data_IF_969427177018
#
_entry.id   IF_969427177018
#
_cell.length_a   1.000
_cell.length_b   1.000
_cell.length_c   1.000
_cell.angle_alpha   90.00
_cell.angle_beta   90.00
_cell.angle_gamma   90.00
#
_symmetry.space_group_name_H-M   'P 1'
#
loop_
_entity.id
_entity.type
_entity.pdbx_description
1 polymer ?
#
# COMPACT_ATOMS: atom_id res chain seq x y z
N UNK A 1 -43.18 -69.08 7.01
CA UNK A 1 -41.87 -68.85 6.03
C UNK A 1 -41.73 -67.13 6.15
N UNK A 2 -41.10 -66.47 6.75
CA UNK A 2 -40.90 -64.81 6.45
C UNK A 2 -41.94 -64.01 7.06
N UNK A 3 -42.37 -63.32 8.39
CA UNK A 3 -41.64 -62.29 8.93
C UNK A 3 -41.01 -61.33 8.37
N UNK A 4 -41.61 -59.87 8.94
CA UNK A 4 -41.84 -59.16 9.88
C UNK A 4 -42.56 -58.07 9.43
N UNK A 5 -43.59 -57.13 10.84
CA UNK A 5 -43.16 -55.76 11.56
C UNK A 5 -42.67 -54.79 10.46
N UNK A 6 -43.67 -53.61 9.98
CA UNK A 6 -45.10 -52.92 10.96
C UNK A 6 -45.05 -51.45 11.07
N UNK A 7 -45.97 -51.19 11.28
CA UNK A 7 -46.64 -49.56 12.16
C UNK A 7 -46.00 -48.42 11.32
N UNK A 8 -46.31 -47.52 11.29
CA UNK A 8 -47.57 -46.66 11.63
C UNK A 8 -48.02 -45.97 11.05
N UNK A 9 -49.41 -45.51 10.85
CA UNK A 9 -50.11 -44.07 11.19
C UNK A 9 -49.41 -42.91 10.49
N UNK A 10 -49.70 -42.12 9.37
CA UNK A 10 -51.14 -41.40 9.25
C UNK A 10 -51.29 -40.01 10.14
N UNK A 11 -51.03 -38.96 9.60
CA UNK A 11 -51.52 -37.68 10.35
C UNK A 11 -50.19 -36.96 11.38
N UNK A 12 -49.81 -35.89 10.80
CA UNK A 12 -49.59 -34.30 11.79
C UNK A 12 -49.05 -33.68 10.74
N UNK A 13 -49.51 -32.50 10.71
CA UNK A 13 -49.19 -30.74 10.92
C UNK A 13 -47.94 -30.73 9.67
N UNK A 14 -48.25 -29.63 8.68
CA UNK A 14 -47.84 -28.48 8.46
C UNK A 14 -46.52 -27.45 10.10
N UNK A 15 -45.55 -28.27 9.39
CA UNK A 15 -44.16 -27.94 9.96
C UNK A 15 -43.52 -27.65 9.47
N UNK A 16 -43.19 -26.12 9.23
CA UNK A 16 -41.93 -25.81 8.73
C UNK A 16 -41.47 -25.01 7.69
N UNK A 17 -42.24 -24.36 6.71
CA UNK A 17 -42.36 -23.54 5.69
C UNK A 17 -41.49 -22.47 6.99
N UNK A 18 -40.61 -22.10 7.49
CA UNK A 18 -39.81 -21.17 8.13
C UNK A 18 -38.22 -21.60 7.87
N UNK A 19 -38.01 -21.40 6.25
CA UNK A 19 -36.67 -20.92 5.83
C UNK A 19 -37.01 -19.77 6.00
N UNK A 20 -35.80 -19.17 7.00
CA UNK A 20 -35.21 -18.72 6.87
C UNK A 20 -35.59 -16.92 6.16
N UNK A 21 -36.07 -16.17 5.78
CA UNK A 21 -35.65 -14.86 5.29
C UNK A 21 -34.89 -15.04 6.22
N UNK A 22 -33.33 -14.82 5.48
CA UNK A 22 -32.56 -14.49 6.41
C UNK A 22 -32.52 -12.93 6.02
N UNK A 23 -33.08 -12.26 6.86
CA UNK A 23 -32.55 -10.88 7.34
C UNK A 23 -31.09 -10.73 6.52
N UNK A 24 -30.46 -10.39 5.46
CA UNK A 24 -29.49 -9.52 5.18
C UNK A 24 -29.42 -9.14 6.58
N UNK A 25 -28.92 -9.18 7.53
CA UNK A 25 -28.32 -8.19 8.38
C UNK A 25 -27.25 -7.68 7.31
N UNK A 26 -27.98 -6.37 7.25
CA UNK A 26 -27.40 -5.46 6.82
C UNK A 26 -26.09 -5.13 7.76
N UNK A 27 -24.99 -5.67 6.96
CA UNK A 27 -23.51 -5.32 7.70
C UNK A 27 -23.21 -4.09 7.91
N UNK A 28 -23.85 -3.88 9.06
CA UNK A 28 -23.88 -2.68 9.62
C UNK A 28 -22.45 -2.00 9.21
N UNK A 29 -23.06 -0.81 8.08
CA UNK A 29 -21.96 -0.53 6.79
C UNK A 29 -20.57 -0.31 7.68
N UNK A 30 -19.32 -1.19 7.71
CA UNK A 30 -18.11 -1.46 7.97
C UNK A 30 -17.83 0.08 7.50
N UNK A 31 -17.49 1.07 8.53
CA UNK A 31 -17.20 2.70 8.01
C UNK A 31 -15.76 2.19 7.71
N UNK A 32 -15.53 1.88 6.40
CA UNK A 32 -13.92 1.02 5.85
C UNK A 32 -13.56 2.69 6.03
N UNK A 33 -12.27 2.90 6.76
CA UNK A 33 -11.48 3.62 6.94
C UNK A 33 -10.25 3.26 7.19
N UNK A 34 -8.92 3.53 5.90
CA UNK A 34 -7.61 3.67 6.04
C UNK A 34 -7.17 4.33 6.85
N UNK A 35 -6.24 4.49 7.52
CA UNK A 35 -5.59 5.60 7.55
C UNK A 35 -3.72 5.47 7.73
N UNK A 36 -2.81 6.24 7.07
CA UNK A 36 -1.76 5.89 7.15
C UNK A 36 -0.93 7.30 7.73
N UNK A 37 -0.16 7.26 8.60
CA UNK A 37 0.65 8.27 9.44
C UNK A 37 1.84 8.06 9.60
N UNK A 38 3.12 8.79 9.62
CA UNK A 38 4.15 8.55 9.43
C UNK A 38 4.86 7.67 11.24
N UNK A 39 6.07 7.64 10.75
CA UNK A 39 6.55 6.63 11.82
C UNK A 39 7.45 6.79 12.13
N UNK A 40 8.35 7.87 13.32
CA UNK A 40 8.87 7.94 14.11
C UNK A 40 9.85 7.34 14.64
N UNK A 41 10.87 6.60 13.86
CA UNK A 41 11.63 5.81 14.50
C UNK A 41 12.28 5.93 15.69
N UNK A 42 12.64 5.25 16.86
CA UNK A 42 13.04 5.16 18.00
C UNK A 42 15.03 5.07 17.50
N UNK A 43 15.80 5.57 18.28
CA UNK A 43 17.24 5.71 18.26
C UNK A 43 17.65 4.27 18.30
N UNK A 44 16.91 3.46 18.85
CA UNK A 44 17.56 1.87 18.46
C UNK A 44 16.89 1.42 16.99
N UNK A 45 15.35 1.56 16.68
CA UNK A 45 15.81 1.11 15.05
C UNK A 45 16.05 2.07 13.98
N UNK A 46 16.79 3.45 14.10
CA UNK A 46 17.50 3.81 13.45
C UNK A 46 19.31 3.68 13.43
N UNK A 47 19.36 2.73 14.20
CA UNK A 47 20.60 2.49 14.71
C UNK A 47 20.69 0.63 14.09
N UNK A 48 19.54 -0.01 14.55
CA UNK A 48 19.24 -1.20 13.56
C UNK A 48 19.29 -1.16 11.95
N UNK A 49 18.51 0.04 11.25
CA UNK A 49 18.52 0.51 10.08
C UNK A 49 20.09 0.77 9.76
N UNK A 50 20.53 1.67 10.21
CA UNK A 50 22.05 2.03 9.81
C UNK A 50 22.86 0.46 9.28
N UNK A 51 22.78 -0.33 9.87
CA UNK A 51 23.68 -1.76 9.33
C UNK A 51 22.84 -2.50 8.76
N UNK A 52 22.11 -1.96 8.09
CA UNK A 52 21.01 -3.52 6.69
C UNK A 52 21.74 -2.48 5.50
N UNK A 53 22.39 -1.17 5.57
CA UNK A 53 23.02 -1.02 4.40
C UNK A 53 22.09 0.08 3.12
N UNK A 54 20.56 -0.18 3.51
CA UNK A 54 19.73 0.53 3.55
C UNK A 54 19.91 2.40 3.52
N UNK A 55 19.92 3.10 2.54
CA UNK A 55 20.82 4.81 2.91
C UNK A 55 19.56 5.34 3.30
N UNK A 56 18.79 5.47 2.83
CA UNK A 56 17.75 6.29 3.18
C UNK A 56 16.50 5.47 3.09
N UNK A 57 15.18 5.82 3.74
CA UNK A 57 14.10 5.52 4.10
C UNK A 57 12.99 5.77 5.08
N UNK A 58 11.95 5.78 4.80
CA UNK A 58 10.64 6.37 5.52
C UNK A 58 10.10 5.16 5.40
N UNK A 59 9.19 5.04 7.00
CA UNK A 59 8.67 4.01 7.39
C UNK A 59 7.04 4.65 7.92
N UNK A 60 6.10 3.94 7.35
CA UNK A 60 4.25 4.49 7.82
C UNK A 60 3.74 3.76 8.13
N UNK A 61 2.94 3.86 9.20
CA UNK A 61 1.83 2.73 9.85
C UNK A 61 0.41 3.38 9.13
N UNK A 62 -0.20 2.01 8.86
CA UNK A 62 -1.02 2.28 8.42
C UNK A 62 -2.21 1.30 9.07
N UNK A 63 -3.55 1.68 9.50
CA UNK A 63 -4.00 1.16 10.04
C UNK A 63 -5.85 1.32 9.20
N UNK A 64 -6.63 0.46 9.83
CA UNK A 64 -8.22 0.44 9.62
C UNK A 64 -8.42 -1.12 8.81
N UNK A 65 -9.57 -1.35 8.36
CA UNK A 65 -10.10 -2.03 7.37
C UNK A 65 -10.11 -2.37 5.93
N UNK A 66 -10.10 -3.27 5.45
CA UNK A 66 -10.86 -3.09 4.23
C UNK A 66 -12.03 -3.54 3.57
N UNK A 67 -13.11 -3.77 2.80
CA UNK A 67 -13.89 -4.65 2.97
C UNK A 67 -13.59 -5.86 1.48
N UNK A 68 -14.32 -6.84 1.71
CA UNK A 68 -13.86 -8.08 0.65
C UNK A 68 -13.52 -7.65 -0.61
N UNK A 69 -14.33 -6.92 -1.36
CA UNK A 69 -14.40 -6.49 -2.65
C UNK A 69 -13.07 -5.28 -2.54
N UNK A 70 -12.65 -4.65 -1.95
CA UNK A 70 -11.49 -3.83 -1.86
C UNK A 70 -10.31 -4.33 -1.59
N UNK A 71 -9.38 -3.43 -2.68
CA UNK A 71 -7.75 -3.65 -2.53
C UNK A 71 -6.90 -2.60 -2.58
N UNK A 72 -5.60 -2.78 -1.89
CA UNK A 72 -4.66 -1.44 -1.12
C UNK A 72 -3.43 -2.17 -2.20
N UNK A 73 -3.24 -1.52 -3.07
CA UNK A 73 -2.19 -0.92 -3.95
C UNK A 73 -0.83 0.09 -3.55
N UNK A 74 -0.27 -0.70 -3.89
CA UNK A 74 1.55 -0.18 -3.26
C UNK A 74 2.13 -0.75 -4.57
N UNK A 75 2.91 1.15 -5.04
CA UNK A 75 3.74 0.75 -5.87
C UNK A 75 4.73 2.18 -5.95
N UNK A 76 5.51 2.25 -7.01
CA UNK A 76 6.23 3.31 -7.43
C UNK A 76 5.91 3.60 -8.21
N UNK A 77 5.77 5.01 -8.37
CA UNK A 77 5.52 6.01 -9.77
C UNK A 77 7.40 6.19 -10.13
N UNK A 78 7.18 6.02 -11.79
CA UNK A 78 8.54 6.77 -12.12
C UNK A 78 8.13 7.69 -13.07
N UNK A 79 8.61 9.00 -12.63
CA UNK A 79 8.39 10.33 -13.26
C UNK A 79 9.96 10.71 -14.25
N UNK A 80 9.92 10.63 -15.70
CA UNK A 80 10.97 11.23 -16.27
C UNK A 80 10.91 13.15 -16.73
N UNK A 81 11.33 14.27 -16.48
CA UNK A 81 11.05 15.18 -17.10
C UNK A 81 9.42 15.61 -16.62
N UNK A 82 9.46 15.53 -15.22
CA UNK A 82 7.91 15.64 -14.83
C UNK A 82 6.84 14.77 -15.58
N UNK A 83 7.12 13.94 -16.09
CA UNK A 83 5.67 13.28 -16.73
C UNK A 83 6.01 11.58 -16.03
N UNK A 84 4.80 11.21 -16.12
CA UNK A 84 4.40 9.99 -16.27
C UNK A 84 5.40 8.92 -17.16
N UNK A 85 5.69 8.07 -16.60
CA UNK A 85 6.66 7.06 -17.76
C UNK A 85 6.14 5.54 -17.27
N UNK A 86 6.48 4.78 -16.25
CA UNK A 86 6.00 3.61 -15.38
C UNK A 86 5.81 3.59 -14.13
N UNK A 87 4.93 2.31 -13.84
CA UNK A 87 4.72 2.30 -12.17
C UNK A 87 5.71 0.54 -12.23
N UNK A 88 6.83 0.62 -11.22
CA UNK A 88 7.66 -0.49 -10.39
C UNK A 88 7.08 -0.72 -9.41
N UNK A 89 7.49 -2.17 -9.00
CA UNK A 89 7.19 -2.70 -7.66
C UNK A 89 5.74 -2.92 -7.33
N UNK A 90 4.67 -2.89 -7.96
CA UNK A 90 2.66 -2.75 -8.32
C UNK A 90 3.11 -4.12 -7.43
N UNK A 91 2.17 -4.03 -6.55
CA UNK A 91 1.13 -4.78 -5.78
C UNK A 91 -0.29 -4.76 -6.05
N UNK A 92 -1.09 -6.20 -6.12
CA UNK A 92 -2.18 -5.96 -6.09
C UNK A 92 -2.59 -7.08 -5.41
N UNK A 93 -4.24 -7.77 -5.06
CA UNK A 93 -4.74 -8.53 -3.97
C UNK A 93 -4.25 -8.87 -2.64
N UNK A 94 -3.91 -7.68 -2.10
CA UNK A 94 -3.72 -7.94 -0.44
C UNK A 94 -4.70 -8.80 0.58
N UNK A 95 -3.72 -9.90 1.00
CA UNK A 95 -4.64 -10.85 1.95
C UNK A 95 -5.31 -10.36 3.02
N UNK A 96 -4.01 -9.31 3.46
CA UNK A 96 -4.57 -8.75 4.77
C UNK A 96 -5.66 -7.72 4.38
N UNK A 97 -6.64 -7.59 4.78
CA UNK A 97 -7.90 -6.84 5.00
C UNK A 97 -8.01 -5.89 6.29
N UNK A 98 -6.89 -6.49 7.55
CA UNK A 98 -7.27 -5.51 8.98
C UNK A 98 -5.89 -5.20 8.96
N UNK A 99 -5.40 -3.85 9.27
CA UNK A 99 -4.36 -2.93 9.38
C UNK A 99 -4.46 -2.20 10.75
N UNK A 100 -3.33 -3.33 11.82
CA UNK A 100 -3.10 -2.68 13.46
C UNK A 100 -1.68 -2.06 13.35
N UNK A 101 -1.52 -1.05 13.18
CA UNK A 101 -0.60 -0.31 13.09
C UNK A 101 0.67 -1.25 12.33
N UNK A 102 0.21 -1.62 11.12
CA UNK A 102 0.94 -2.53 9.70
C UNK A 102 2.01 -1.49 9.28
N UNK A 103 3.29 -1.65 9.34
CA UNK A 103 4.16 -1.24 8.87
C UNK A 103 4.38 -1.15 7.42
N UNK A 104 4.39 -0.13 6.58
CA UNK A 104 4.73 0.07 5.06
C UNK A 104 6.19 0.98 4.92
N UNK A 105 7.18 0.83 4.01
CA UNK A 105 8.13 1.78 4.18
C UNK A 105 8.06 1.99 2.37
N UNK A 106 8.89 2.77 2.38
CA UNK A 106 9.96 2.80 1.12
C UNK A 106 11.88 3.37 1.15
N UNK A 107 12.07 3.23 0.68
CA UNK A 107 13.39 3.57 0.71
C UNK A 107 14.62 3.25 -0.20
N UNK A 108 15.75 3.85 -0.41
CA UNK A 108 16.75 3.44 -1.75
C UNK A 108 17.95 2.83 -0.93
N UNK A 109 18.93 2.24 -1.96
CA UNK A 109 20.56 1.43 -1.38
C UNK A 109 20.73 1.92 -2.67
N UNK A 110 22.67 1.71 -2.21
CA UNK A 110 23.67 1.30 -3.48
C UNK A 110 23.15 2.65 -4.18
N UNK A 111 23.27 4.21 -3.72
CA UNK A 111 23.30 5.42 -4.71
C UNK A 111 24.53 5.73 -5.26
N UNK A 112 26.19 4.74 -4.96
CA UNK A 112 27.42 4.75 -5.46
C UNK A 112 27.35 3.62 -5.76
N UNK A 113 26.76 2.75 -6.73
CA UNK A 113 27.47 1.46 -7.44
C UNK A 113 27.89 2.29 -8.44
N UNK A 114 28.57 1.78 -9.21
CA UNK A 114 30.09 1.81 -10.27
C UNK A 114 28.54 1.54 -11.62
N UNK A 115 27.77 1.16 -11.61
CA UNK A 115 26.63 0.87 -12.61
C UNK A 115 25.30 1.98 -12.38
N UNK A 116 26.32 2.96 -11.87
CA UNK A 116 24.42 3.97 -11.48
C UNK A 116 23.35 3.28 -11.90
N UNK A 117 22.83 2.10 -10.96
CA UNK A 117 21.96 1.81 -10.54
C UNK A 117 21.30 2.12 -9.17
N UNK A 118 19.94 2.33 -8.63
CA UNK A 118 19.30 2.40 -7.00
C UNK A 118 18.77 1.37 -7.49
N UNK A 119 18.70 0.56 -6.18
CA UNK A 119 18.00 -0.33 -5.44
C UNK A 119 16.98 0.44 -4.64
N UNK A 120 15.25 0.66 -5.06
CA UNK A 120 14.10 0.42 -4.88
C UNK A 120 13.52 -0.04 -3.51
N UNK A 121 13.40 0.05 -2.38
CA UNK A 121 12.85 -1.26 -1.19
C UNK A 121 11.78 -0.56 -1.12
N UNK A 122 10.69 -1.39 -1.39
CA UNK A 122 9.07 -0.82 -0.71
C UNK A 122 8.74 -2.23 -0.18
N UNK A 123 8.52 -1.67 1.56
CA UNK A 123 8.07 -2.79 2.66
C UNK A 123 6.64 -2.74 2.69
N UNK A 124 5.92 -3.43 2.52
CA UNK A 124 4.33 -4.03 2.76
C UNK A 124 4.00 -4.75 3.83
N UNK A 125 2.59 -4.78 3.89
CA UNK A 125 1.81 -5.49 4.76
C UNK A 125 2.48 -7.33 4.57
N UNK A 126 2.85 -7.65 3.79
CA UNK A 126 3.08 -9.19 3.22
C UNK A 126 4.29 -9.46 3.10
N UNK A 127 5.68 -8.60 3.27
CA UNK A 127 6.47 -8.32 3.17
C UNK A 127 7.54 -7.34 2.30
N UNK A 128 8.22 -7.66 1.58
CA UNK A 128 9.20 -6.59 1.09
C UNK A 128 9.54 -7.28 -0.26
N UNK A 129 9.39 -6.35 -1.19
CA UNK A 129 9.84 -5.93 -2.35
C UNK A 129 10.71 -5.35 -2.82
N UNK A 130 11.48 -5.51 -3.92
CA UNK A 130 13.11 -4.25 -4.36
C UNK A 130 12.82 -4.89 -5.99
N UNK A 131 13.63 -3.93 -6.47
CA UNK A 131 13.72 -3.77 -7.73
C UNK A 131 15.06 -2.84 -7.78
N UNK A 132 15.89 -2.93 -9.56
CA UNK A 132 16.66 -1.78 -9.60
C UNK A 132 16.64 -0.97 -10.62
N UNK A 133 17.13 0.53 -10.53
CA UNK A 133 16.55 1.36 -11.72
C UNK A 133 17.96 2.41 -11.33
N UNK A 134 18.26 1.65 -13.46
CA UNK A 134 19.65 2.35 -13.57
C UNK A 134 19.01 3.87 -13.73
N UNK A 135 20.09 4.85 -13.77
CA UNK A 135 20.09 6.08 -13.54
C UNK A 135 21.43 7.11 -13.92
N UNK A 136 21.49 8.08 -13.86
CA UNK A 136 22.50 8.87 -14.05
C UNK A 136 22.59 10.23 -13.92
N UNK A 137 21.34 10.14 -12.33
CA UNK A 137 21.86 11.65 -11.74
C UNK A 137 22.88 11.81 -10.95
N UNK A 138 23.48 12.76 -10.91
CA UNK A 138 24.72 13.39 -9.98
C UNK A 138 24.22 14.11 -8.73
N UNK A 139 23.37 14.24 -8.47
CA UNK A 139 22.48 14.95 -7.12
C UNK A 139 21.20 14.36 -6.87
N UNK A 140 21.04 14.15 -5.73
CA UNK A 140 19.37 13.63 -5.40
C UNK A 140 18.63 13.95 -3.97
N UNK A 141 17.47 13.90 -3.70
CA UNK A 141 16.91 14.19 -2.63
C UNK A 141 16.02 13.47 -2.35
N UNK A 142 15.88 12.72 -0.97
CA UNK A 142 14.71 11.77 -0.43
C UNK A 142 14.15 12.80 0.38
N UNK A 143 13.03 12.71 0.46
CA UNK A 143 11.65 13.57 1.19
C UNK A 143 10.43 12.68 1.46
N UNK A 144 9.82 12.55 2.59
CA UNK A 144 8.75 12.37 3.12
C UNK A 144 7.78 13.28 2.68
N UNK A 145 6.46 13.20 1.45
CA UNK A 145 5.45 13.78 1.79
C UNK A 145 4.20 13.68 2.09
N UNK A 146 4.01 13.49 3.49
CA UNK A 146 3.40 13.10 4.42
C UNK A 146 3.86 13.36 5.73
N UNK A 147 3.29 14.76 6.64
CA UNK A 147 3.56 14.52 7.85
C UNK A 147 2.85 14.24 8.83
N UNK A 148 1.60 14.11 8.52
CA UNK A 148 0.15 14.16 9.62
C UNK A 148 -0.49 12.78 9.25
N UNK A 149 -1.77 12.40 10.01
CA UNK A 149 -1.90 11.17 9.85
C UNK A 149 -2.92 11.46 8.47
N UNK A 150 -3.35 10.89 7.36
CA UNK A 150 -3.97 11.04 6.36
C UNK A 150 -4.84 9.41 5.98
N UNK A 151 -6.06 9.84 5.99
CA UNK A 151 -7.45 9.17 5.57
C UNK A 151 -7.06 9.08 4.11
N UNK A 152 -7.30 7.01 3.83
CA UNK A 152 -7.32 7.51 2.27
C UNK A 152 -8.70 7.44 2.12
N UNK A 153 -8.72 8.19 0.46
CA UNK A 153 -10.12 7.82 -0.30
C UNK A 153 -9.66 7.20 -1.32
N UNK A 154 -10.89 6.11 -1.62
CA UNK A 154 -10.95 5.43 -2.81
C UNK A 154 -10.66 6.26 -3.92
N UNK A 155 -9.94 5.51 -4.64
CA UNK A 155 -9.49 5.69 -5.95
C UNK A 155 -9.05 6.78 -6.24
N UNK A 156 -8.04 7.62 -5.08
CA UNK A 156 -7.50 8.58 -4.92
C UNK A 156 -6.14 8.42 -4.44
N UNK A 157 -5.12 8.30 -5.30
CA UNK A 157 -3.74 7.93 -5.06
C UNK A 157 -3.11 8.75 -4.02
N UNK A 158 -2.76 8.05 -2.72
CA UNK A 158 -1.69 9.22 -2.11
C UNK A 158 0.04 8.66 -2.33
N UNK A 159 0.66 9.91 -2.35
CA UNK A 159 2.00 9.99 -2.02
C UNK A 159 2.70 10.20 -1.00
N UNK A 160 3.28 8.79 -0.68
CA UNK A 160 3.90 9.04 0.76
C UNK A 160 5.59 9.67 1.25
N UNK A 161 6.76 9.30 0.31
CA UNK A 161 7.68 9.78 0.01
C UNK A 161 8.57 9.89 -1.73
N UNK A 162 9.32 10.79 -1.51
CA UNK A 162 9.95 11.17 -3.38
C UNK A 162 11.09 11.00 -3.49
N UNK A 163 11.84 10.11 -3.98
CA UNK A 163 13.32 10.70 -4.62
C UNK A 163 13.58 11.73 -5.77
N UNK A 164 13.93 12.45 -5.81
CA UNK A 164 14.34 13.20 -6.98
C UNK A 164 15.36 13.17 -7.33
N UNK A 165 15.69 13.34 -8.74
CA UNK A 165 16.93 13.25 -9.16
C UNK A 165 17.19 14.55 -10.06
N UNK A 166 18.44 15.25 -10.07
CA UNK A 166 18.83 15.35 -11.63
C UNK A 166 20.16 15.59 -11.84
N UNK A 167 20.37 15.68 -12.65
CA UNK A 167 22.37 16.03 -13.22
C UNK A 167 22.70 18.17 -13.05
N UNK A 168 21.78 18.19 -12.37
CA UNK A 168 22.14 19.50 -12.60
C UNK A 168 22.47 19.86 -11.11
N UNK A 169 23.61 21.15 -10.90
CA UNK A 169 24.26 21.25 -9.60
C UNK A 169 22.97 21.71 -8.16
N UNK A 170 22.10 21.99 -8.69
CA UNK A 170 20.85 22.06 -7.38
C UNK A 170 19.82 21.80 -7.50
N UNK A 171 19.31 21.21 -6.42
CA UNK A 171 18.08 20.60 -6.56
C UNK A 171 16.85 21.36 -5.35
N UNK A 172 15.91 21.57 -5.88
CA UNK A 172 15.14 22.40 -4.52
C UNK A 172 14.53 20.74 -3.72
N UNK A 173 14.33 20.71 -2.46
CA UNK A 173 13.79 19.45 -1.91
C UNK A 173 12.43 19.35 -2.36
N UNK A 174 11.76 18.78 -2.55
CA UNK A 174 9.89 18.77 -3.06
C UNK A 174 9.64 18.17 -1.43
N UNK A 175 8.75 19.16 -0.97
CA UNK A 175 7.79 18.91 -0.12
C UNK A 175 6.84 18.62 -0.73
N UNK A 176 5.76 17.70 0.21
CA UNK A 176 4.81 17.27 -0.79
C UNK A 176 3.57 18.51 0.20
N UNK A 177 2.64 18.48 -0.48
CA UNK A 177 1.13 18.74 0.31
C UNK A 177 0.45 17.53 0.79
N UNK A 178 0.36 17.06 1.78
CA UNK A 178 0.16 15.87 2.01
C UNK A 178 -0.30 14.83 1.50
N UNK A 179 0.30 14.09 0.69
CA UNK A 179 -0.18 13.05 -0.19
C UNK A 179 -0.59 13.28 -1.82
N UNK A 180 -0.51 14.90 -2.13
CA UNK A 180 -0.89 15.11 -3.59
C UNK A 180 1.09 15.12 -3.93
N UNK A 181 1.09 15.02 -5.38
CA UNK A 181 2.28 15.07 -6.16
C UNK A 181 2.94 16.28 -5.69
N UNK A 182 4.16 16.32 -5.48
CA UNK A 182 5.03 17.15 -5.24
C UNK A 182 5.09 18.57 -5.82
N UNK A 183 4.64 19.65 -5.45
CA UNK A 183 5.29 20.48 -6.91
C UNK A 183 6.86 20.72 -6.73
N UNK A 184 7.32 20.86 -8.10
CA UNK A 184 8.21 20.87 -8.80
C UNK A 184 8.79 20.23 -9.31
N UNK A 185 8.06 18.67 -9.23
CA UNK A 185 8.44 17.50 -10.05
C UNK A 185 8.20 17.90 -11.56
N UNK A 186 8.05 18.41 -12.31
CA UNK A 186 7.98 19.01 -13.36
C UNK A 186 9.29 19.39 -13.81
N UNK A 187 10.29 20.36 -12.59
CA UNK A 187 11.43 20.64 -12.50
C UNK A 187 12.63 19.59 -12.65
N UNK A 188 11.95 17.82 -11.91
CA UNK A 188 13.10 16.84 -11.71
C UNK A 188 13.19 16.13 -13.49
N UNK A 189 14.41 15.85 -13.56
CA UNK A 189 14.72 14.89 -14.87
C UNK A 189 14.28 13.22 -14.63
N UNK A 190 14.72 13.01 -12.93
CA UNK A 190 14.39 11.92 -12.80
C UNK A 190 13.04 11.80 -11.19
N UNK A 191 11.71 11.19 -11.18
CA UNK A 191 11.60 11.13 -10.07
C UNK A 191 10.86 9.41 -9.29
N UNK A 192 11.40 9.36 -8.35
CA UNK A 192 10.30 8.01 -7.17
C UNK A 192 9.12 8.11 -6.50
N UNK A 193 7.84 7.89 -7.30
CA UNK A 193 6.87 8.48 -5.58
C UNK A 193 6.29 6.74 -5.14
N UNK A 194 6.27 6.96 -3.99
CA UNK A 194 5.61 5.82 -3.38
C UNK A 194 4.59 6.24 -3.15
N UNK A 195 3.23 5.45 -3.96
CA UNK A 195 2.21 5.70 -3.72
C UNK A 195 1.29 4.23 -3.34
N UNK A 196 0.52 4.71 -2.80
CA UNK A 196 -0.60 4.26 -1.94
C UNK A 196 -2.00 4.82 -2.55
N UNK A 197 -2.89 3.04 -2.93
CA UNK A 197 -3.97 3.68 -3.56
C UNK A 197 -5.10 2.45 -3.09
N UNK A 198 -6.14 2.91 -2.03
CA UNK A 198 -7.67 2.04 -2.27
C UNK A 198 -8.23 2.07 -3.21
N UNK A 199 -8.31 0.92 -3.64
CA UNK A 199 -9.42 0.65 -5.17
C UNK A 199 -9.99 -0.50 -4.77
N UNK A 200 -11.02 -0.74 -5.91
CA UNK A 200 -11.56 -1.97 -6.12
C UNK A 200 -10.84 -3.66 -6.37
N UNK A 201 -11.00 -4.37 -6.13
CA UNK A 201 -10.35 -5.72 -6.14
C UNK A 201 -10.67 -6.08 -7.98
N UNK A 202 -9.62 -5.85 -8.41
CA UNK A 202 -9.61 -6.17 -10.20
C UNK A 202 -9.61 -7.98 -10.25
N UNK A 203 -9.36 -8.86 -9.57
CA UNK A 203 -9.35 -10.19 -9.23
C UNK A 203 -10.92 -10.68 -9.74
N UNK A 204 -11.97 -9.81 -8.94
CA UNK A 204 -13.12 -10.45 -8.82
C UNK A 204 -14.20 -9.32 -9.61
N UNK A 205 -14.07 -8.80 -11.04
CA UNK A 205 -14.71 -8.06 -11.93
C UNK A 205 -14.48 -9.06 -13.12
#
# INVERSE_FOLDING_TARGET
MQHFKGYCLFIIFTLLLTGCAGVEKEKSPSNTKLIIESYNMSEKERLLISKTGVEQIEFFKLNGTLKEDDDLQFSVEVFEKGKFKEELIKTWGEIETKYKDSLISFGISDIRNEDHSIKLINGIPSGLATTYYSNNMTSSSFSKLIDEKMTLEKNKPIYLAAWLGTTKNSLRSGGGENGELPPGIEETELAFLYKVLWTDDKEKN
#
